data_IF_183890105353
#
_entry.id   IF_183890105353
#
_cell.length_a   1.000
_cell.length_b   1.000
_cell.length_c   1.000
_cell.angle_alpha   90.00
_cell.angle_beta   90.00
_cell.angle_gamma   90.00
#
_symmetry.space_group_name_H-M   'P 1'
#
loop_
_entity.id
_entity.type
_entity.pdbx_description
1 polymer ?
#
# COMPACT_ATOMS: atom_id res chain seq x y z
N UNK A 1 -2.69 23.68 -84.38
CA UNK A 1 -3.51 22.81 -82.89
C UNK A 1 -2.78 21.86 -82.68
N UNK A 2 -2.10 22.57 -81.03
CA UNK A 2 -2.20 22.60 -79.76
C UNK A 2 -2.66 20.68 -79.53
N UNK A 3 -2.07 20.33 -78.36
CA UNK A 3 -1.69 20.86 -77.06
C UNK A 3 -1.32 20.47 -76.00
N UNK A 4 -0.02 20.19 -75.61
CA UNK A 4 0.81 19.72 -75.01
C UNK A 4 0.08 19.83 -73.42
N UNK A 5 -0.23 18.20 -72.90
CA UNK A 5 -1.02 18.54 -71.55
C UNK A 5 0.18 18.83 -70.15
N UNK A 6 -0.09 19.75 -69.66
CA UNK A 6 0.95 19.84 -68.58
C UNK A 6 0.59 19.45 -67.34
N UNK A 7 1.44 18.74 -66.91
CA UNK A 7 1.18 18.01 -65.38
C UNK A 7 0.96 18.81 -64.15
N UNK A 8 0.28 19.19 -63.63
CA UNK A 8 0.05 20.19 -62.95
C UNK A 8 0.43 19.03 -61.26
N UNK A 9 1.93 19.48 -60.73
CA UNK A 9 1.46 19.04 -59.53
C UNK A 9 0.98 19.65 -58.38
N UNK A 10 0.32 19.08 -57.88
CA UNK A 10 -0.69 19.45 -56.63
C UNK A 10 0.41 20.04 -54.97
N UNK A 11 -0.13 20.84 -54.50
CA UNK A 11 1.22 21.58 -53.58
C UNK A 11 1.05 20.74 -52.32
N UNK A 12 1.88 20.20 -52.05
CA UNK A 12 2.22 19.55 -50.61
C UNK A 12 1.50 20.15 -49.19
N UNK A 13 0.52 19.72 -48.77
CA UNK A 13 0.37 20.00 -47.60
C UNK A 13 1.40 20.26 -46.30
N UNK A 14 1.36 21.16 -46.08
CA UNK A 14 2.59 21.71 -45.11
C UNK A 14 1.68 20.83 -43.72
N UNK A 15 2.54 20.22 -43.21
CA UNK A 15 1.80 19.41 -41.80
C UNK A 15 2.51 20.67 -41.17
N UNK A 16 1.74 21.69 -40.33
CA UNK A 16 2.42 22.49 -39.02
C UNK A 16 3.12 21.73 -37.84
N UNK A 17 4.39 21.71 -38.19
CA UNK A 17 4.60 21.10 -36.73
C UNK A 17 4.60 21.72 -35.67
N UNK A 18 4.07 21.26 -34.64
CA UNK A 18 3.33 21.41 -33.65
C UNK A 18 4.43 21.25 -32.27
N UNK A 19 5.12 22.49 -31.99
CA UNK A 19 5.96 23.03 -31.33
C UNK A 19 6.41 21.63 -30.19
N UNK A 20 7.05 20.70 -30.01
CA UNK A 20 8.03 19.92 -29.20
C UNK A 20 8.33 20.73 -27.83
N UNK A 21 8.05 20.41 -26.91
CA UNK A 21 8.07 21.40 -25.40
C UNK A 21 9.83 21.68 -25.40
N UNK A 22 9.85 23.22 -25.95
CA UNK A 22 11.20 23.79 -25.21
C UNK A 22 11.96 23.08 -24.39
N UNK A 23 13.08 21.96 -24.19
CA UNK A 23 14.12 21.52 -23.33
C UNK A 23 14.91 22.77 -23.13
N UNK A 24 15.01 23.33 -22.16
CA UNK A 24 15.65 24.05 -20.97
C UNK A 24 16.95 23.27 -21.17
N UNK A 25 18.19 24.04 -21.96
CA UNK A 25 19.24 23.68 -22.48
C UNK A 25 19.88 23.24 -22.02
N UNK A 26 20.00 23.45 -20.38
CA UNK A 26 21.33 23.46 -19.15
C UNK A 26 20.64 21.93 -18.07
N UNK A 27 19.40 21.65 -18.39
CA UNK A 27 19.44 20.27 -17.29
C UNK A 27 19.94 18.68 -17.82
N UNK A 28 20.62 18.58 -16.99
CA UNK A 28 21.28 17.21 -17.44
C UNK A 28 20.29 15.98 -17.47
N UNK A 29 19.38 15.57 -18.34
CA UNK A 29 18.44 14.32 -18.30
C UNK A 29 19.28 13.31 -17.94
N UNK A 30 18.94 13.19 -16.54
CA UNK A 30 19.53 11.61 -16.19
C UNK A 30 18.12 10.79 -16.29
N UNK A 31 18.25 9.82 -17.25
CA UNK A 31 16.99 8.85 -17.35
C UNK A 31 16.52 8.46 -16.00
N UNK A 32 15.72 7.81 -15.84
CA UNK A 32 15.24 7.47 -14.46
C UNK A 32 15.85 5.76 -15.11
N UNK A 33 16.27 4.75 -13.73
CA UNK A 33 17.32 3.75 -14.51
C UNK A 33 16.65 2.69 -14.99
N UNK A 34 15.61 2.37 -15.34
CA UNK A 34 14.63 1.69 -16.19
C UNK A 34 14.24 2.17 -17.21
N UNK A 35 14.98 3.60 -18.16
CA UNK A 35 14.80 3.51 -19.29
C UNK A 35 16.80 3.04 -19.98
N UNK A 36 17.76 2.66 -19.41
CA UNK A 36 18.76 2.29 -19.59
C UNK A 36 19.04 0.91 -19.79
N UNK A 37 18.23 0.15 -19.32
CA UNK A 37 17.75 -1.09 -19.09
C UNK A 37 16.79 -1.60 -20.12
N UNK A 38 17.33 -1.93 -21.43
CA UNK A 38 16.91 -2.54 -22.71
C UNK A 38 16.40 -3.86 -22.76
N UNK A 39 16.86 -4.42 -21.56
CA UNK A 39 16.48 -6.20 -21.39
C UNK A 39 14.95 -6.42 -21.11
N UNK A 40 14.83 -7.93 -21.66
CA UNK A 40 13.70 -8.18 -21.68
C UNK A 40 13.40 -8.83 -20.04
N UNK A 41 12.63 -8.88 -19.11
CA UNK A 41 12.81 -9.12 -18.14
C UNK A 41 12.31 -10.50 -17.96
N UNK A 42 12.86 -11.38 -17.03
CA UNK A 42 12.93 -12.76 -17.29
C UNK A 42 11.91 -13.63 -16.19
N UNK A 43 12.41 -12.29 -14.79
CA UNK A 43 11.49 -12.47 -13.65
C UNK A 43 10.16 -11.62 -13.03
N UNK A 44 10.30 -10.65 -14.07
CA UNK A 44 9.30 -9.53 -13.92
C UNK A 44 7.90 -10.50 -13.41
N UNK A 45 7.51 -11.55 -13.45
CA UNK A 45 6.12 -12.03 -13.34
C UNK A 45 6.59 -12.95 -12.18
N UNK A 46 7.44 -12.96 -11.05
CA UNK A 46 7.57 -13.01 -9.94
C UNK A 46 7.74 -11.60 -8.82
N UNK A 47 7.79 -10.75 -9.58
CA UNK A 47 8.25 -9.62 -8.26
C UNK A 47 8.03 -7.95 -9.24
N UNK A 48 7.00 -7.88 -10.38
CA UNK A 48 6.34 -7.00 -10.91
C UNK A 48 7.47 -5.91 -11.70
N UNK A 49 8.50 -6.18 -11.24
CA UNK A 49 9.58 -5.00 -11.94
C UNK A 49 10.41 -5.38 -12.98
N UNK A 50 10.32 -3.95 -14.04
CA UNK A 50 11.52 -4.33 -14.98
C UNK A 50 13.19 -4.79 -14.86
N UNK A 51 13.19 -4.44 -13.38
CA UNK A 51 14.56 -5.31 -13.75
C UNK A 51 14.86 -6.19 -12.64
N UNK A 52 15.71 -7.00 -13.24
CA UNK A 52 15.55 -9.00 -12.19
C UNK A 52 16.23 -8.66 -11.57
N UNK A 53 17.30 -7.85 -11.42
CA UNK A 53 17.85 -7.92 -10.21
C UNK A 53 17.15 -7.46 -8.85
N UNK A 54 15.85 -6.24 -9.28
CA UNK A 54 15.26 -6.40 -7.81
C UNK A 54 13.97 -7.29 -7.72
N UNK A 55 13.77 -8.29 -8.75
CA UNK A 55 12.93 -9.42 -8.64
C UNK A 55 13.81 -10.45 -8.00
N UNK A 56 14.95 -10.92 -8.36
CA UNK A 56 15.78 -12.07 -7.84
C UNK A 56 15.72 -11.65 -5.94
N UNK A 57 16.48 -10.26 -5.81
CA UNK A 57 16.50 -9.93 -4.49
C UNK A 57 15.13 -9.75 -3.85
N UNK A 58 14.06 -9.59 -3.95
CA UNK A 58 12.79 -10.11 -3.27
C UNK A 58 12.51 -11.33 -3.76
N UNK A 59 12.72 -12.11 -4.51
CA UNK A 59 12.77 -13.76 -4.63
C UNK A 59 13.36 -13.96 -3.15
N UNK A 60 14.56 -14.08 -3.09
CA UNK A 60 15.88 -14.45 -2.08
C UNK A 60 15.43 -13.89 -0.88
N UNK A 61 14.66 -12.80 -0.24
CA UNK A 61 13.91 -12.45 0.88
C UNK A 61 12.82 -13.38 1.17
N UNK A 62 11.96 -13.20 0.42
CA UNK A 62 10.74 -14.23 0.50
C UNK A 62 10.69 -15.34 0.42
N UNK A 63 12.41 -16.13 -0.09
CA UNK A 63 12.36 -17.57 0.34
C UNK A 63 13.00 -17.38 1.61
N UNK A 64 14.01 -16.86 1.97
CA UNK A 64 14.39 -17.03 3.77
C UNK A 64 13.32 -16.51 4.60
N UNK A 65 11.99 -16.00 4.47
CA UNK A 65 11.32 -15.94 5.36
C UNK A 65 10.18 -17.69 6.19
N UNK A 66 10.66 -18.66 5.04
CA UNK A 66 10.05 -19.67 5.74
C UNK A 66 10.78 -20.29 6.08
N UNK A 67 10.04 -21.26 7.77
CA UNK A 67 10.71 -22.18 8.04
C UNK A 67 11.45 -23.59 7.33
N UNK A 68 12.57 -23.77 7.26
CA UNK A 68 13.13 -25.16 6.69
C UNK A 68 13.63 -26.08 7.83
N UNK A 69 13.32 -26.01 9.03
CA UNK A 69 13.87 -26.68 10.05
C UNK A 69 14.91 -26.37 10.90
N UNK A 70 16.02 -27.47 11.68
CA UNK A 70 16.83 -26.55 12.70
C UNK A 70 18.44 -26.83 11.47
N UNK A 71 18.15 -27.60 10.73
CA UNK A 71 19.24 -27.85 9.69
C UNK A 71 18.90 -28.36 8.33
N UNK A 72 18.32 -27.83 7.82
CA UNK A 72 17.81 -28.32 6.20
C UNK A 72 18.90 -28.33 5.48
N UNK A 73 19.03 -30.26 4.81
CA UNK A 73 19.67 -30.61 4.27
C UNK A 73 19.37 -30.18 2.81
N UNK A 74 20.58 -30.13 2.12
CA UNK A 74 20.09 -30.07 0.12
C UNK A 74 19.48 -31.11 -0.21
N UNK A 75 18.61 -31.03 -0.86
CA UNK A 75 18.16 -31.60 -1.81
C UNK A 75 16.60 -31.62 -2.21
N UNK A 76 16.00 -32.28 -2.67
CA UNK A 76 14.72 -32.39 -3.79
C UNK A 76 13.62 -31.63 -2.97
N UNK A 77 13.56 -32.00 -1.47
CA UNK A 77 12.35 -31.54 -0.86
C UNK A 77 12.85 -30.08 -0.23
N UNK A 78 14.27 -29.40 -0.29
CA UNK A 78 13.87 -28.28 0.24
C UNK A 78 13.76 -27.31 -1.47
N UNK A 79 14.39 -27.64 -2.23
CA UNK A 79 14.00 -27.20 -3.59
C UNK A 79 12.45 -27.19 -4.29
N UNK A 80 11.89 -28.05 -3.75
CA UNK A 80 10.49 -28.23 -3.88
C UNK A 80 9.62 -26.98 -3.21
N UNK A 81 10.24 -27.04 -1.82
CA UNK A 81 9.65 -25.74 -1.03
C UNK A 81 10.33 -24.44 -1.64
N UNK A 82 11.30 -24.06 -2.05
CA UNK A 82 11.66 -23.08 -2.31
C UNK A 82 10.71 -22.85 -3.94
N UNK A 83 10.83 -23.59 -4.76
CA UNK A 83 10.10 -23.50 -6.03
C UNK A 83 8.65 -23.37 -5.49
N UNK A 84 7.81 -24.01 -4.70
CA UNK A 84 6.46 -23.20 -4.33
C UNK A 84 6.40 -22.25 -3.72
N UNK A 85 7.19 -21.69 -2.71
CA UNK A 85 7.47 -20.21 -2.40
C UNK A 85 7.23 -19.39 -4.17
N UNK A 86 8.04 -19.40 -4.87
CA UNK A 86 8.18 -18.75 -5.94
C UNK A 86 6.56 -18.84 -7.04
N UNK A 87 6.26 -20.01 -6.95
CA UNK A 87 5.27 -20.42 -7.93
C UNK A 87 3.74 -19.14 -6.87
N UNK A 88 3.90 -19.10 -5.67
CA UNK A 88 3.10 -18.33 -4.80
C UNK A 88 3.16 -16.86 -5.44
N UNK A 89 4.63 -16.49 -5.61
CA UNK A 89 4.46 -15.13 -6.16
C UNK A 89 4.40 -14.80 -7.42
N UNK A 90 4.65 -15.92 -8.25
CA UNK A 90 4.23 -15.92 -9.60
C UNK A 90 2.64 -16.31 -9.95
N UNK A 91 1.78 -16.86 -9.30
CA UNK A 91 -0.09 -17.26 -8.50
C UNK A 91 -0.40 -15.33 -8.26
N UNK A 92 0.49 -15.01 -7.46
CA UNK A 92 -0.17 -13.40 -7.42
C UNK A 92 -0.13 -12.11 -8.54
N UNK A 93 1.00 -12.69 -9.58
CA UNK A 93 1.06 -12.41 -10.52
C UNK A 93 0.94 -10.91 -10.47
N UNK A 94 2.19 -10.66 -10.07
CA UNK A 94 2.43 -9.02 -9.71
C UNK A 94 2.63 -8.01 -10.79
N UNK A 95 1.67 -6.55 -11.56
CA UNK A 95 1.60 -6.03 -12.34
C UNK A 95 2.98 -4.68 -12.12
N UNK A 96 3.58 -4.30 -10.90
CA UNK A 96 4.32 -3.57 -10.66
C UNK A 96 5.46 -4.35 -9.03
N UNK A 97 6.08 -3.58 -9.05
CA UNK A 97 7.03 -3.38 -7.36
C UNK A 97 6.47 -3.16 -6.52
N UNK A 98 4.87 -2.31 -6.20
CA UNK A 98 4.96 -2.27 -4.88
C UNK A 98 3.29 -3.34 -4.72
N UNK A 99 2.95 -4.40 -5.98
CA UNK A 99 2.51 -5.71 -5.56
C UNK A 99 3.36 -6.71 -5.59
N UNK A 100 4.52 -6.87 -6.04
CA UNK A 100 5.26 -7.91 -5.65
C UNK A 100 5.83 -7.75 -4.16
N UNK A 101 6.07 -6.70 -3.60
CA UNK A 101 6.42 -6.17 -2.45
C UNK A 101 5.42 -6.70 -1.31
N UNK A 102 4.08 -6.50 -1.64
CA UNK A 102 3.06 -6.83 -1.02
C UNK A 102 2.89 -8.34 -0.92
N UNK A 103 2.89 -8.83 -2.74
CA UNK A 103 2.63 -10.24 -2.23
C UNK A 103 3.96 -11.03 -1.09
N UNK A 104 5.59 -10.67 -1.64
CA UNK A 104 6.49 -11.01 -0.62
C UNK A 104 6.01 -10.62 1.05
N UNK A 105 5.32 -9.76 1.38
CA UNK A 105 5.04 -10.11 2.48
C UNK A 105 3.37 -10.49 2.87
N UNK A 106 2.74 -10.82 2.10
CA UNK A 106 1.71 -11.90 2.28
C UNK A 106 1.70 -13.02 2.61
N UNK A 107 3.16 -13.66 1.85
CA UNK A 107 3.53 -15.32 1.99
C UNK A 107 4.33 -15.09 3.30
N UNK A 108 5.24 -14.10 3.74
CA UNK A 108 6.01 -14.28 4.74
C UNK A 108 5.16 -14.18 6.10
N UNK A 109 3.82 -13.34 6.30
CA UNK A 109 3.13 -13.05 7.22
C UNK A 109 2.17 -14.61 7.35
N UNK A 110 2.19 -15.05 6.23
CA UNK A 110 1.23 -16.80 6.23
C UNK A 110 2.37 -17.64 6.94
N UNK A 111 3.52 -17.54 6.47
CA UNK A 111 4.20 -18.65 6.76
C UNK A 111 4.85 -18.09 7.77
N UNK A 112 4.81 -17.12 8.83
CA UNK A 112 5.13 -16.84 9.92
C UNK A 112 3.91 -17.16 10.95
N UNK A 113 2.48 -17.26 10.62
CA UNK A 113 1.62 -17.66 11.34
C UNK A 113 1.54 -18.88 10.99
N UNK A 114 1.04 -19.59 10.37
CA UNK A 114 1.78 -21.17 10.10
C UNK A 114 2.66 -21.85 11.16
N UNK A 115 4.14 -21.06 11.08
CA UNK A 115 4.75 -21.43 12.18
C UNK A 115 4.71 -21.19 13.46
N UNK A 116 4.01 -20.20 13.74
CA UNK A 116 3.65 -19.93 15.04
C UNK A 116 2.26 -21.04 15.66
N UNK A 117 1.41 -21.35 14.92
CA UNK A 117 0.42 -22.38 14.57
C UNK A 117 1.07 -23.57 15.11
N UNK A 118 2.20 -24.58 14.43
CA UNK A 118 3.21 -25.67 14.70
C UNK A 118 3.89 -25.20 15.97
N UNK A 119 4.17 -24.12 16.28
CA UNK A 119 5.07 -24.03 18.00
C UNK A 119 3.71 -24.04 19.17
N UNK A 120 2.64 -23.83 18.81
CA UNK A 120 1.23 -23.74 19.99
C UNK A 120 1.29 -25.27 19.50
N UNK A 121 0.98 -26.18 18.77
CA UNK A 121 1.00 -27.55 18.97
C UNK A 121 1.98 -28.81 19.42
N UNK A 122 3.40 -27.83 19.72
CA UNK A 122 4.22 -29.11 20.70
C UNK A 122 3.92 -29.76 21.72
N UNK A 123 4.01 -31.01 21.84
CA UNK A 123 3.67 -31.97 22.82
C UNK A 123 3.74 -31.28 24.83
N UNK A 124 4.96 -30.80 24.72
CA UNK A 124 5.71 -30.04 25.61
C UNK A 124 5.79 -28.54 25.78
N UNK A 125 5.13 -27.89 25.07
CA UNK A 125 4.92 -26.49 25.05
C UNK A 125 4.17 -26.48 26.75
N UNK A 126 5.00 -24.92 27.41
CA UNK A 126 4.50 -24.65 28.33
C UNK A 126 3.01 -23.97 27.98
N UNK A 127 2.16 -23.53 29.06
CA UNK A 127 0.79 -22.95 28.79
C UNK A 127 0.91 -21.20 28.29
N UNK A 128 2.51 -20.57 28.95
CA UNK A 128 2.62 -19.62 28.18
C UNK A 128 3.12 -19.37 26.73
N UNK A 129 3.98 -20.40 26.21
CA UNK A 129 4.48 -20.73 24.99
C UNK A 129 2.98 -20.99 23.81
N UNK A 130 2.36 -21.85 24.53
CA UNK A 130 0.99 -21.80 23.61
C UNK A 130 0.22 -20.64 23.32
N UNK A 131 -0.23 -19.84 24.71
CA UNK A 131 -0.59 -18.71 24.42
C UNK A 131 0.03 -17.64 23.52
N UNK A 132 1.23 -17.18 23.77
CA UNK A 132 2.04 -16.31 23.07
C UNK A 132 1.89 -17.11 21.20
N UNK A 133 2.25 -17.73 21.32
CA UNK A 133 2.18 -18.33 19.46
C UNK A 133 0.54 -18.56 19.07
N UNK A 134 -0.26 -18.59 19.97
CA UNK A 134 -1.92 -18.47 19.08
C UNK A 134 -2.12 -17.12 18.73
N UNK A 135 -1.66 -16.11 20.07
CA UNK A 135 -1.90 -14.44 20.07
C UNK A 135 -1.25 -14.05 18.61
N UNK A 136 0.09 -14.17 18.55
CA UNK A 136 0.99 -13.91 17.13
C UNK A 136 -0.18 -14.47 15.83
N UNK A 137 0.40 -16.16 15.77
CA UNK A 137 -0.49 -16.28 14.56
C UNK A 137 -1.89 -15.57 14.73
N UNK A 138 -2.88 -14.90 15.51
CA UNK A 138 -4.22 -14.60 15.67
C UNK A 138 -3.81 -13.16 14.62
N UNK A 139 -2.90 -12.38 15.35
CA UNK A 139 -2.36 -11.02 14.59
C UNK A 139 -2.40 -11.07 13.60
N UNK A 140 -0.99 -11.68 13.11
CA UNK A 140 -0.77 -12.23 11.47
C UNK A 140 -1.47 -12.21 10.64
N UNK A 141 -2.20 -13.16 10.83
CA UNK A 141 -3.56 -13.81 10.15
C UNK A 141 -4.01 -12.46 9.97
N UNK A 142 -4.91 -11.78 10.90
CA UNK A 142 -5.44 -10.19 10.51
C UNK A 142 -4.88 -9.62 9.81
N UNK A 143 -3.88 -9.53 10.20
CA UNK A 143 -2.79 -8.52 9.15
C UNK A 143 -3.03 -8.67 7.63
N UNK A 144 -2.49 -10.24 7.21
CA UNK A 144 -2.66 -11.07 6.31
C UNK A 144 -3.82 -10.42 5.69
N UNK A 145 -4.76 -10.56 6.07
CA UNK A 145 -6.37 -10.26 5.70
C UNK A 145 -6.48 -9.02 5.17
N UNK A 146 -5.79 -7.75 6.20
CA UNK A 146 -6.35 -6.68 5.53
C UNK A 146 -5.12 -6.19 4.49
N UNK A 147 -3.81 -6.77 4.60
CA UNK A 147 -3.05 -6.84 3.52
C UNK A 147 -3.81 -7.21 1.72
N UNK A 148 -4.67 -8.71 2.16
CA UNK A 148 -4.93 -8.78 1.22
C UNK A 148 -5.91 -8.03 0.11
N UNK A 149 -6.78 -7.00 1.45
CA UNK A 149 -7.89 -6.49 0.52
C UNK A 149 -6.83 -5.15 0.53
N UNK A 150 -5.93 -4.72 0.99
CA UNK A 150 -5.26 -4.02 0.68
C UNK A 150 -4.42 -4.22 -1.02
N UNK A 151 -4.13 -4.94 -1.53
CA UNK A 151 -3.40 -5.48 -2.96
C UNK A 151 -5.04 -5.50 -4.04
N UNK A 152 -6.00 -6.01 -3.11
CA UNK A 152 -7.36 -5.90 -4.12
C UNK A 152 -7.87 -4.63 -3.90
N UNK A 153 -7.67 -3.61 -3.08
CA UNK A 153 -7.91 -2.06 -3.48
C UNK A 153 -7.37 -1.13 -4.86
N UNK A 154 -5.87 -1.61 -3.92
CA UNK A 154 -4.54 -1.10 -5.25
C UNK A 154 -4.92 -1.83 -6.72
N UNK A 155 -5.57 -2.98 -6.92
CA UNK A 155 -5.50 -3.51 -8.33
C UNK A 155 -7.01 -2.90 -8.84
N UNK A 156 -8.05 -2.95 -7.94
CA UNK A 156 -9.59 -1.76 -8.12
C UNK A 156 -9.26 -0.40 -8.24
N UNK A 157 -7.87 0.31 -7.71
CA UNK A 157 -7.63 1.81 -8.44
C UNK A 157 -7.58 2.46 -9.56
N UNK A 158 -9.00 1.91 -10.76
CA UNK A 158 -8.78 2.01 -12.15
C UNK A 158 -9.86 3.28 -12.23
N UNK A 159 -11.17 3.00 -11.45
CA UNK A 159 -12.47 4.12 -12.04
C UNK A 159 -13.02 5.12 -10.92
N UNK A 160 -11.83 6.06 -11.30
CA UNK A 160 -12.35 7.27 -10.40
C UNK A 160 -13.47 8.25 -11.73
N UNK A 161 -14.61 7.73 -11.93
CA UNK A 161 -15.44 7.99 -13.42
C UNK A 161 -16.12 9.70 -12.99
N UNK A 162 -15.24 10.43 -13.83
CA UNK A 162 -14.91 11.75 -14.05
C UNK A 162 -16.20 12.06 -15.07
N UNK A 163 -17.55 11.63 -14.36
CA UNK A 163 -18.17 12.67 -15.34
C UNK A 163 -18.23 13.79 -15.60
N UNK A 164 -17.84 14.88 -17.03
CA UNK A 164 -17.93 16.12 -16.69
C UNK A 164 -19.14 16.46 -17.40
N UNK A 165 -20.10 16.94 -16.52
CA UNK A 165 -21.46 17.88 -16.99
C UNK A 165 -20.88 19.50 -16.75
N UNK A 166 -21.97 20.24 -17.80
CA UNK A 166 -21.61 21.60 -17.87
C UNK A 166 -23.03 22.08 -16.93
N UNK A 167 -22.78 22.39 -15.47
CA UNK A 167 -23.61 23.40 -14.62
C UNK A 167 -24.11 24.48 -15.34
N UNK A 168 -25.23 24.94 -15.21
CA UNK A 168 -25.24 26.35 -15.37
C UNK A 168 -25.82 26.82 -14.08
N UNK A 169 -24.90 27.93 -13.32
CA UNK A 169 -25.37 28.21 -11.97
C UNK A 169 -26.16 29.65 -12.11
N UNK A 170 -27.34 29.38 -11.85
CA UNK A 170 -28.19 30.66 -12.15
C UNK A 170 -27.96 31.91 -10.86
N UNK A 171 -28.02 33.09 -11.27
CA UNK A 171 -28.33 34.19 -10.35
C UNK A 171 -28.55 34.06 -8.92
N UNK A 172 -28.12 33.63 -7.85
CA UNK A 172 -28.80 33.32 -6.51
C UNK A 172 -28.18 32.05 -6.00
N UNK A 173 -27.71 30.85 -7.24
CA UNK A 173 -27.18 29.42 -6.81
C UNK A 173 -26.26 29.41 -6.54
N UNK A 174 -25.82 28.16 -5.26
CA UNK A 174 -24.24 28.42 -4.52
C UNK A 174 -24.01 26.94 -4.94
N UNK A 175 -23.23 26.59 -5.52
CA UNK A 175 -22.37 24.98 -5.99
C UNK A 175 -21.10 25.13 -4.89
N UNK A 176 -21.29 23.85 -4.28
CA UNK A 176 -20.14 23.38 -3.92
C UNK A 176 -19.46 22.04 -4.42
N UNK A 177 -18.07 22.44 -4.22
CA UNK A 177 -17.00 21.16 -4.71
C UNK A 177 -16.20 20.83 -3.71
N UNK A 178 -16.19 19.48 -3.71
CA UNK A 178 -15.51 18.78 -2.39
C UNK A 178 -16.32 17.97 -2.04
N UNK A 179 -15.95 16.86 -1.02
CA UNK A 179 -16.40 15.54 -0.41
C UNK A 179 -17.72 16.62 0.55
N UNK A 180 -18.54 16.00 -0.24
CA UNK A 180 -19.50 15.93 0.90
C UNK A 180 -20.11 15.44 1.74
N UNK A 181 -20.08 15.60 3.11
CA UNK A 181 -20.83 14.33 3.90
C UNK A 181 -22.13 14.93 4.08
N UNK A 182 -23.16 14.37 3.77
CA UNK A 182 -24.32 14.66 4.35
C UNK A 182 -24.75 15.17 5.86
N UNK A 183 -24.77 16.36 6.37
CA UNK A 183 -25.81 16.46 7.47
C UNK A 183 -26.75 15.83 7.49
N UNK A 184 -26.85 15.68 8.60
CA UNK A 184 -28.59 14.72 8.98
C UNK A 184 -29.15 16.23 9.11
N UNK A 185 -30.31 16.11 8.31
CA UNK A 185 -31.40 17.35 8.57
C UNK A 185 -31.85 17.69 9.65
N UNK A 186 -31.36 18.45 10.73
CA UNK A 186 -32.44 19.11 11.72
C UNK A 186 -33.75 19.84 11.20
N UNK A 187 -34.89 18.84 11.87
CA UNK A 187 -36.08 19.41 11.47
C UNK A 187 -36.21 19.81 12.92
N UNK A 188 -36.62 21.07 13.03
CA UNK A 188 -37.03 21.43 14.75
C UNK A 188 -38.70 21.40 15.03
N UNK A 189 -38.90 20.26 15.88
CA UNK A 189 -40.25 19.88 16.70
C UNK A 189 -39.77 20.42 17.99
N UNK A 190 -40.13 21.17 18.47
CA UNK A 190 -40.35 21.69 20.05
C UNK A 190 -40.40 20.60 21.14
N UNK A 191 -39.42 20.17 21.36
CA UNK A 191 -39.18 19.40 23.26
C UNK A 191 -37.62 19.76 23.36
N UNK A 192 -36.86 20.87 23.95
CA UNK A 192 -35.79 21.07 23.92
C UNK A 192 -35.35 20.49 25.24
N UNK A 193 -34.85 19.42 25.42
CA UNK A 193 -33.98 19.59 26.85
C UNK A 193 -33.17 20.00 27.07
N UNK A 194 -32.56 20.88 27.88
CA UNK A 194 -31.59 21.75 27.84
C UNK A 194 -29.72 21.30 27.76
N UNK A 195 -28.96 21.83 27.35
CA UNK A 195 -27.71 21.53 27.42
C UNK A 195 -27.55 21.05 28.22
N UNK A 196 -26.93 20.00 28.52
CA UNK A 196 -26.25 19.53 29.70
C UNK A 196 -25.48 20.74 30.15
N UNK A 197 -25.64 21.54 30.82
CA UNK A 197 -24.19 22.33 31.43
C UNK A 197 -23.66 21.42 32.24
N UNK A 198 -22.04 22.20 31.90
CA UNK A 198 -21.36 21.62 33.21
C UNK A 198 -21.89 21.46 34.57
N UNK A 199 -22.90 21.51 35.17
CA UNK A 199 -22.98 21.43 37.22
C UNK A 199 -21.78 21.85 37.50
N UNK A 200 -21.67 22.89 38.12
CA UNK A 200 -20.31 23.42 39.21
C UNK A 200 -20.33 22.28 40.30
N UNK A 201 -19.49 21.20 39.59
CA UNK A 201 -19.31 20.48 41.34
C UNK A 201 -18.62 21.10 42.42
N UNK A 202 -19.24 21.58 43.27
CA UNK A 202 -18.69 21.61 44.65
C UNK A 202 -16.86 20.95 44.75
N UNK A 203 -15.84 21.95 44.83
CA UNK A 203 -14.80 21.13 44.80
C UNK A 203 -14.56 20.04 45.78
N UNK A 204 -14.17 18.99 44.84
CA UNK A 204 -14.15 17.88 45.70
C UNK A 204 -12.86 18.24 46.98
N UNK A 205 -13.75 17.93 48.04
CA UNK A 205 -12.45 18.05 49.03
C UNK A 205 -11.62 17.17 49.50
N UNK A 206 -10.36 17.46 48.77
CA UNK A 206 -9.02 16.93 49.11
C UNK A 206 -8.60 16.61 50.09
N UNK A 207 -9.15 15.33 50.43
CA UNK A 207 -8.18 14.66 51.98
C UNK A 207 -7.24 14.53 51.48
N UNK A 208 -6.43 15.41 51.55
CA UNK A 208 -4.94 15.16 51.14
C UNK A 208 -4.42 16.74 51.21
N UNK A 209 -4.72 18.01 51.94
CA UNK A 209 -3.90 18.60 52.48
C UNK A 209 -2.98 17.75 52.96
N UNK A 210 -1.41 18.32 53.08
CA UNK A 210 -0.30 17.52 53.54
C UNK A 210 0.55 16.76 53.34
N UNK A 211 0.78 16.40 51.97
CA UNK A 211 2.32 15.62 51.86
C UNK A 211 2.36 16.39 50.72
N UNK A 212 3.54 17.47 50.97
CA UNK A 212 4.92 17.94 50.43
C UNK A 212 5.28 16.53 49.36
N UNK A 213 5.12 17.15 48.10
CA UNK A 213 5.52 17.07 47.07
C UNK A 213 7.22 16.62 47.26
N UNK A 214 8.03 15.51 47.64
CA UNK A 214 8.77 15.61 47.91
C UNK A 214 9.58 15.12 46.54
N UNK A 215 10.76 15.75 45.87
CA UNK A 215 11.35 15.40 44.77
C UNK A 215 11.83 14.45 44.54
N UNK A 216 11.70 13.18 43.83
CA UNK A 216 12.67 11.97 43.91
C UNK A 216 13.82 12.43 43.63
N UNK A 217 15.13 12.16 43.85
CA UNK A 217 16.68 12.30 43.66
C UNK A 217 16.79 11.27 42.40
N UNK A 218 17.91 12.80 41.22
CA UNK A 218 18.00 12.09 39.78
C UNK A 218 19.44 11.72 40.66
N UNK A 219 19.63 9.91 39.56
CA UNK A 219 20.80 9.46 39.66
C UNK A 219 21.55 10.14 38.67
N UNK A 220 22.74 9.95 39.73
CA UNK A 220 23.96 10.84 39.14
C UNK A 220 24.74 9.58 38.93
N UNK A 221 25.42 10.14 37.65
CA UNK A 221 26.77 9.30 37.23
C UNK A 221 27.90 9.36 38.21
N UNK A 222 28.04 7.91 38.44
CA UNK A 222 29.90 7.56 38.21
C UNK A 222 29.95 5.87 37.78
#
# INVERSE_FOLDING_TARGET
MARKVKKIAAPAKQVSATSAPETKANVAYCPPPDEFDTSVPELKHLGGSKSDQWNLMLCNQVISTAWYGRNPQPGKDLDDKRTAILAFMAGVNPKDTIEGMMAAQLFASHAAAMECYRRAMLPDQSVEGKQMNLTLAAKLTKANAEQAAALSKYRGKGQQKVVVEHVHVYQGGQAIVGQVTPGGSMKNLEAQPHAIGYAERSPVRCENEAQEREALPVAGNA
#
